data_IF_649242364698
#
_entry.id   IF_649242364698
#
_cell.length_a   1.000
_cell.length_b   1.000
_cell.length_c   1.000
_cell.angle_alpha   90.00
_cell.angle_beta   90.00
_cell.angle_gamma   90.00
#
_symmetry.space_group_name_H-M   'P 1'
#
loop_
_entity.id
_entity.type
_entity.pdbx_description
1 polymer ?
#
# COMPACT_ATOMS: atom_id res chain seq x y z
N UNK A 1 -0.93 -14.30 42.95
CA UNK A 1 -0.41 -13.65 42.22
C UNK A 1 1.27 -14.09 41.22
N UNK A 2 1.13 -14.28 40.28
CA UNK A 2 1.61 -14.68 39.41
C UNK A 2 2.15 -13.64 37.97
N UNK A 3 3.21 -12.66 37.83
CA UNK A 3 3.91 -11.81 37.18
C UNK A 3 3.76 -12.01 35.53
N UNK A 4 3.62 -11.77 34.67
CA UNK A 4 3.57 -11.28 33.57
C UNK A 4 5.28 -12.20 32.61
N UNK A 5 4.42 -12.71 31.73
CA UNK A 5 5.39 -12.84 30.43
C UNK A 5 4.43 -12.71 29.43
N UNK A 6 3.74 -11.75 28.87
CA UNK A 6 4.84 -10.86 27.34
C UNK A 6 4.32 -11.13 26.62
N UNK A 7 3.26 -10.58 25.62
CA UNK A 7 3.08 -10.44 24.07
C UNK A 7 4.18 -10.95 23.56
N UNK A 8 4.59 -12.21 23.22
CA UNK A 8 5.89 -12.55 22.02
C UNK A 8 5.06 -12.20 20.62
N UNK A 9 5.29 -10.77 20.42
CA UNK A 9 5.62 -10.65 18.81
C UNK A 9 5.87 -12.12 18.19
N UNK A 10 5.30 -12.17 17.22
CA UNK A 10 5.77 -13.44 16.37
C UNK A 10 7.13 -12.94 15.70
N UNK A 11 8.28 -13.94 15.88
CA UNK A 11 9.82 -13.17 15.73
C UNK A 11 9.51 -13.88 14.18
N UNK A 12 9.62 -12.54 13.37
CA UNK A 12 9.45 -12.64 12.28
C UNK A 12 10.58 -12.86 11.27
N UNK A 13 11.81 -12.76 12.06
CA UNK A 13 12.78 -13.26 11.10
C UNK A 13 13.18 -14.83 10.97
N UNK A 14 11.97 -15.62 11.44
CA UNK A 14 12.17 -16.62 11.14
C UNK A 14 10.92 -17.31 10.07
N UNK A 15 10.62 -16.36 9.30
CA UNK A 15 9.80 -16.36 8.32
C UNK A 15 10.26 -16.60 7.55
N UNK A 16 10.61 -17.23 6.58
CA UNK A 16 11.48 -17.25 4.94
C UNK A 16 10.50 -16.46 3.77
N UNK A 17 10.71 -15.01 4.16
CA UNK A 17 10.34 -13.90 3.38
C UNK A 17 10.84 -13.78 2.38
N UNK A 18 10.85 -13.66 1.53
CA UNK A 18 11.64 -12.96 -0.07
C UNK A 18 11.31 -11.96 -0.64
N UNK A 19 12.09 -10.76 -0.69
CA UNK A 19 11.33 -9.70 -1.34
C UNK A 19 10.93 -9.52 -2.86
N UNK A 20 11.84 -11.10 -3.49
CA UNK A 20 10.54 -11.43 -4.47
C UNK A 20 10.29 -12.85 -4.54
N UNK A 21 8.97 -13.08 -4.39
CA UNK A 21 8.39 -14.73 -4.24
C UNK A 21 8.61 -15.13 -5.92
N UNK A 22 8.23 -16.56 -5.97
CA UNK A 22 8.10 -16.76 -7.05
C UNK A 22 6.71 -16.73 -8.28
N UNK A 23 6.70 -15.88 -9.30
CA UNK A 23 5.48 -15.76 -9.73
C UNK A 23 4.36 -17.00 -9.85
N UNK A 24 4.97 -17.97 -10.69
CA UNK A 24 4.30 -19.39 -10.51
C UNK A 24 3.85 -19.75 -9.56
N UNK A 25 4.23 -19.63 -8.25
CA UNK A 25 4.03 -20.20 -6.91
C UNK A 25 2.62 -19.15 -6.58
N UNK A 26 3.06 -17.92 -6.82
CA UNK A 26 1.97 -16.87 -5.95
C UNK A 26 0.70 -17.04 -6.78
N UNK A 27 0.64 -17.56 -8.06
CA UNK A 27 -0.33 -17.58 -9.07
C UNK A 27 -0.76 -19.13 -8.99
N UNK A 28 -0.42 -19.80 -8.26
CA UNK A 28 -0.77 -21.19 -8.25
C UNK A 28 -1.39 -21.01 -6.31
N UNK A 29 -0.82 -20.24 -5.45
CA UNK A 29 -1.64 -20.35 -4.15
C UNK A 29 -2.58 -19.10 -4.17
N UNK A 30 -2.43 -18.29 -5.27
CA UNK A 30 -3.32 -16.78 -4.95
C UNK A 30 -3.45 -16.15 -6.34
N UNK A 31 -4.40 -16.53 -7.06
CA UNK A 31 -3.86 -16.00 -8.28
C UNK A 31 -4.93 -14.55 -8.56
N UNK A 32 -6.05 -14.27 -7.76
CA UNK A 32 -6.54 -13.21 -7.58
C UNK A 32 -5.63 -11.85 -6.85
N UNK A 33 -4.62 -12.39 -6.30
CA UNK A 33 -4.10 -11.45 -5.51
C UNK A 33 -2.83 -11.00 -6.60
N UNK A 34 -2.21 -12.21 -7.20
CA UNK A 34 -1.65 -11.64 -8.27
C UNK A 34 -2.04 -10.72 -9.14
N UNK A 35 -3.05 -11.02 -9.57
CA UNK A 35 -4.08 -10.36 -10.46
C UNK A 35 -4.32 -8.51 -9.91
N UNK A 36 -4.35 -8.93 -8.64
CA UNK A 36 -4.46 -7.64 -8.20
C UNK A 36 -3.14 -6.34 -7.91
N UNK A 37 -2.29 -7.39 -7.70
CA UNK A 37 -0.79 -7.02 -7.74
C UNK A 37 -0.27 -5.94 -8.67
N UNK A 38 -0.55 -7.08 -9.71
CA UNK A 38 0.15 -6.81 -11.16
C UNK A 38 -1.04 -5.05 -11.93
N UNK A 39 -2.20 -5.15 -11.38
CA UNK A 39 -2.67 -4.30 -11.72
C UNK A 39 -2.86 -2.87 -11.10
N UNK A 40 -2.43 -3.30 -9.76
CA UNK A 40 -2.44 -1.87 -8.71
C UNK A 40 -0.77 -1.70 -9.08
N UNK A 41 0.38 -1.79 -9.48
CA UNK A 41 1.08 -1.85 -9.70
C UNK A 41 1.56 -1.12 -10.79
N UNK A 42 1.13 -1.36 -12.08
CA UNK A 42 0.53 -1.15 -13.53
C UNK A 42 -0.30 0.51 -13.15
N UNK A 43 -0.92 0.19 -13.13
CA UNK A 43 -2.14 1.41 -12.82
C UNK A 43 -1.31 2.51 -11.52
N UNK A 44 -0.24 2.06 -10.35
CA UNK A 44 0.67 3.20 -10.15
C UNK A 44 2.16 3.83 -10.82
N UNK A 45 2.28 2.96 -11.65
CA UNK A 45 2.84 3.26 -12.67
C UNK A 45 2.74 4.50 -13.64
N UNK A 46 1.40 4.36 -14.00
CA UNK A 46 0.96 5.21 -14.89
C UNK A 46 0.31 6.42 -14.09
N UNK A 47 0.62 6.44 -12.56
CA UNK A 47 -0.27 7.46 -11.95
C UNK A 47 1.46 8.29 -11.47
N UNK A 48 2.93 7.52 -11.36
CA UNK A 48 3.52 8.14 -11.43
C UNK A 48 4.18 9.34 -12.77
N UNK A 49 4.37 8.23 -13.75
CA UNK A 49 4.40 9.82 -14.66
C UNK A 49 2.84 10.27 -15.25
N UNK A 50 1.80 10.45 -14.70
CA UNK A 50 0.92 11.62 -14.77
C UNK A 50 1.66 12.85 -13.84
N UNK A 51 2.08 11.73 -12.19
CA UNK A 51 2.42 13.14 -11.05
C UNK A 51 3.32 13.89 -11.90
N UNK A 52 4.48 12.78 -12.49
CA UNK A 52 5.84 13.70 -13.08
C UNK A 52 5.22 14.97 -14.25
N UNK A 53 4.69 14.56 -15.13
CA UNK A 53 3.71 15.73 -15.70
C UNK A 53 3.10 16.78 -15.35
N UNK A 54 2.00 16.57 -14.00
CA UNK A 54 1.90 17.24 -13.57
C UNK A 54 2.14 18.33 -12.44
N UNK A 55 3.52 17.95 -12.31
CA UNK A 55 4.26 18.57 -11.32
C UNK A 55 4.12 18.30 -10.18
N UNK A 56 3.53 17.21 -9.97
CA UNK A 56 2.85 16.29 -8.41
C UNK A 56 3.26 15.23 -7.47
N UNK A 57 4.45 15.09 -8.20
CA UNK A 57 5.32 13.94 -7.36
C UNK A 57 5.23 13.67 -6.08
N UNK A 58 5.37 14.61 -5.44
CA UNK A 58 5.41 14.88 -3.94
C UNK A 58 4.22 14.68 -3.14
N UNK A 59 3.16 14.87 -4.02
CA UNK A 59 1.73 14.41 -3.72
C UNK A 59 1.62 12.90 -3.92
N UNK A 60 1.90 12.48 -4.62
CA UNK A 60 1.88 11.00 -4.74
C UNK A 60 2.80 9.78 -3.70
N UNK A 61 4.11 10.68 -3.62
CA UNK A 61 5.32 10.34 -2.89
C UNK A 61 4.48 10.31 -1.65
N UNK A 62 3.98 11.58 -1.15
CA UNK A 62 3.54 11.37 0.25
C UNK A 62 1.73 11.33 0.80
N UNK A 63 1.10 10.32 -0.21
CA UNK A 63 -0.06 9.50 -0.27
C UNK A 63 0.58 8.15 -0.17
N UNK A 64 1.42 7.68 -0.96
CA UNK A 64 2.01 6.12 -0.68
C UNK A 64 2.77 5.73 0.46
N UNK A 65 3.44 7.61 1.13
CA UNK A 65 4.48 6.91 1.87
C UNK A 65 3.61 6.98 3.49
N UNK A 66 2.54 7.46 3.71
CA UNK A 66 1.54 7.88 4.35
C UNK A 66 0.37 6.29 4.59
N UNK A 67 0.40 5.76 3.39
CA UNK A 67 -0.10 4.28 3.29
C UNK A 67 0.73 3.33 3.67
N UNK A 68 1.79 3.19 3.45
CA UNK A 68 3.15 2.27 3.78
C UNK A 68 3.40 2.81 5.44
N UNK A 69 2.90 3.71 6.04
CA UNK A 69 2.78 4.11 7.65
C UNK A 69 1.64 3.17 7.66
N UNK A 70 0.66 3.33 7.24
CA UNK A 70 -0.78 2.78 8.10
C UNK A 70 -0.28 1.59 8.03
N UNK A 71 0.17 1.01 6.81
CA UNK A 71 0.18 -0.79 7.11
C UNK A 71 1.01 -0.81 7.67
N UNK A 72 2.27 -0.49 7.67
CA UNK A 72 3.22 -0.65 9.44
C UNK A 72 2.43 -0.65 10.85
N UNK A 73 1.22 0.31 10.62
CA UNK A 73 0.98 0.56 11.98
C UNK A 73 -0.19 -0.35 12.43
N UNK A 74 -0.98 -0.82 11.27
CA UNK A 74 -1.78 -2.07 11.49
C UNK A 74 -1.60 -2.98 11.60
N UNK A 75 -0.25 -3.53 10.31
CA UNK A 75 0.33 -4.83 10.86
C UNK A 75 1.41 -5.00 12.04
N UNK A 76 1.28 -3.79 13.30
CA UNK A 76 1.79 -3.67 14.70
C UNK A 76 1.00 -4.62 15.55
N UNK A 77 -0.81 -4.12 15.29
CA UNK A 77 -1.65 -4.14 15.95
C UNK A 77 -1.71 -5.97 16.28
N UNK A 78 -1.98 -6.40 17.52
CA UNK A 78 -2.16 -8.13 17.70
C UNK A 78 -3.78 -8.31 17.02
N UNK A 79 -4.50 -7.39 16.97
CA UNK A 79 -6.08 -7.27 16.76
C UNK A 79 -5.72 -7.61 15.08
N UNK A 80 -5.48 -6.87 14.29
CA UNK A 80 -5.19 -6.63 12.80
C UNK A 80 -4.51 -7.77 12.19
N UNK A 81 -4.71 -9.22 12.24
CA UNK A 81 -4.19 -10.59 11.75
C UNK A 81 -4.63 -10.18 9.68
N UNK A 82 -3.75 -9.36 8.84
CA UNK A 82 -4.30 -9.53 7.41
C UNK A 82 -3.67 -10.59 7.00
N UNK A 83 -4.31 -11.59 6.44
CA UNK A 83 -4.13 -12.41 5.57
C UNK A 83 -3.42 -12.48 4.75
N UNK A 84 -3.29 -11.37 3.97
CA UNK A 84 -2.47 -11.15 2.38
C UNK A 84 -0.99 -11.19 2.94
N UNK A 85 -0.62 -10.13 4.54
CA UNK A 85 0.33 -9.86 4.10
C UNK A 85 2.34 -10.36 3.65
N UNK A 86 1.47 -11.70 3.41
CA UNK A 86 2.78 -12.54 3.27
C UNK A 86 2.95 -13.38 1.69
N UNK A 87 2.11 -13.11 1.12
CA UNK A 87 2.04 -13.92 0.05
C UNK A 87 1.75 -13.49 -1.44
N UNK A 88 2.54 -11.92 -1.58
CA UNK A 88 3.16 -11.27 -2.49
C UNK A 88 4.04 -11.42 -3.35
N UNK A 89 3.48 -11.45 -4.45
CA UNK A 89 5.14 -11.33 -5.68
C UNK A 89 5.92 -10.28 -5.30
N UNK A 90 5.40 -9.34 -5.02
CA UNK A 90 6.33 -8.49 -4.53
C UNK A 90 6.52 -7.86 -3.26
N UNK A 91 7.38 -7.52 -2.04
CA UNK A 91 7.36 -7.69 -0.79
C UNK A 91 8.33 -6.35 -0.13
N UNK A 92 8.08 -5.65 0.12
CA UNK A 92 8.91 -4.46 0.47
C UNK A 92 9.47 -4.98 2.14
N UNK A 93 8.58 -5.74 2.64
CA UNK A 93 8.92 -6.47 3.97
C UNK A 93 8.07 -7.12 4.25
N UNK A 94 8.37 -8.46 5.72
CA UNK A 94 8.06 -9.18 5.80
C UNK A 94 6.49 -9.29 5.92
N UNK A 95 5.96 -8.85 6.09
CA UNK A 95 4.57 -8.17 5.99
C UNK A 95 4.00 -6.98 4.99
N UNK A 96 4.78 -6.44 3.84
CA UNK A 96 4.16 -5.37 3.70
C UNK A 96 4.92 -5.59 2.39
N UNK A 97 3.49 -6.34 1.68
CA UNK A 97 3.41 -6.14 0.02
C UNK A 97 3.32 -5.18 -0.62
N UNK A 98 4.17 -5.02 -1.85
CA UNK A 98 4.37 -3.55 -2.25
C UNK A 98 3.04 -3.13 -3.17
N UNK A 99 2.14 -3.67 -3.32
CA UNK A 99 1.12 -3.57 -3.58
C UNK A 99 0.18 -2.27 -2.93
N UNK A 100 0.24 -2.45 -1.19
CA UNK A 100 -0.40 -1.96 -0.59
C UNK A 100 -0.28 -0.60 -0.41
N UNK A 101 1.19 0.08 -0.44
CA UNK A 101 1.22 1.81 -0.52
C UNK A 101 1.10 2.06 -1.29
N UNK A 102 1.18 1.48 -2.70
CA UNK A 102 0.74 1.48 -3.98
C UNK A 102 -0.49 2.15 -4.39
N UNK A 103 -1.53 0.91 -3.35
CA UNK A 103 -2.95 1.40 -3.61
C UNK A 103 -3.47 2.93 -2.76
N UNK A 104 -3.08 2.65 -1.64
CA UNK A 104 -3.25 4.03 -1.02
C UNK A 104 -2.71 5.33 -1.86
N UNK A 105 -1.13 4.95 -2.27
CA UNK A 105 -0.82 6.09 -3.20
C UNK A 105 -1.45 6.60 -4.63
N UNK A 106 -2.30 5.35 -4.90
CA UNK A 106 -3.07 5.13 -5.84
C UNK A 106 -4.52 6.60 -5.68
N UNK A 107 -5.79 5.90 -4.27
CA UNK A 107 -6.70 6.40 -4.18
C UNK A 107 -6.40 7.77 -3.56
N UNK A 108 -5.61 7.50 -2.33
CA UNK A 108 -5.42 8.71 -1.91
C UNK A 108 -4.69 10.01 -3.10
N UNK A 109 -3.77 10.07 -3.81
CA UNK A 109 -3.36 10.73 -5.18
C UNK A 109 -4.51 11.51 -5.86
N UNK A 110 -5.34 9.91 -6.82
CA UNK A 110 -6.49 10.35 -7.43
C UNK A 110 -7.16 11.64 -6.72
N UNK A 111 -7.71 11.30 -5.14
CA UNK A 111 -8.87 12.09 -4.67
C UNK A 111 -8.27 13.68 -4.69
N UNK A 112 -7.12 13.56 -4.56
CA UNK A 112 -6.35 14.71 -4.18
C UNK A 112 -6.50 16.14 -5.46
N UNK A 113 -6.05 14.67 -6.98
CA UNK A 113 -6.39 15.32 -8.20
C UNK A 113 -7.60 15.82 -8.82
N UNK A 114 -9.11 14.77 -8.22
CA UNK A 114 -10.00 15.37 -8.47
C UNK A 114 -10.11 16.50 -7.46
N UNK A 115 -10.01 16.85 -6.37
CA UNK A 115 -10.04 18.18 -5.56
C UNK A 115 -9.36 19.01 -6.54
N UNK A 116 -8.42 19.56 -7.11
CA UNK A 116 -7.88 20.21 -7.35
C UNK A 116 -8.00 20.36 -8.96
N UNK A 117 -8.72 19.68 -9.51
CA UNK A 117 -9.31 19.82 -10.88
C UNK A 117 -10.90 20.61 -10.96
N UNK A 118 -11.62 19.88 -9.55
CA UNK A 118 -12.44 20.50 -8.98
C UNK A 118 -12.70 22.57 -8.80
N UNK A 119 -11.40 22.34 -7.91
CA UNK A 119 -11.17 24.05 -7.79
C UNK A 119 -10.55 24.68 -8.78
N UNK A 120 -10.01 24.16 -9.75
CA UNK A 120 -9.66 25.24 -11.02
C UNK A 120 -11.18 25.03 -12.11
N UNK A 121 -12.05 24.52 -11.98
CA UNK A 121 -13.33 25.07 -12.24
C UNK A 121 -14.14 25.65 -11.32
N UNK A 122 -13.62 26.51 -10.02
CA UNK A 122 -14.27 27.70 -9.55
C UNK A 122 -15.20 26.95 -8.84
N UNK A 123 -15.49 26.11 -8.30
CA UNK A 123 -16.22 25.41 -7.29
C UNK A 123 -16.23 26.64 -6.07
N UNK A 124 -14.94 27.42 -5.93
CA UNK A 124 -15.10 28.31 -4.61
C UNK A 124 -15.66 29.73 -5.16
N UNK A 125 -16.45 29.70 -6.11
CA UNK A 125 -17.42 30.90 -6.72
C UNK A 125 -18.30 30.91 -6.89
N UNK A 126 -19.24 29.72 -6.40
CA UNK A 126 -20.61 29.32 -6.31
C UNK A 126 -20.73 29.37 -4.99
N UNK A 127 -20.70 29.67 -3.62
CA UNK A 127 -20.95 29.30 -2.40
C UNK A 127 -20.16 30.58 -1.30
N UNK A 128 -20.55 31.48 -2.29
CA UNK A 128 -20.20 32.81 -1.64
C UNK A 128 -21.42 33.72 -1.72
#
# INVERSE_FOLDING_TARGET
MAKSSINIAPDYNQYPWRHVNSIHQVFHDSPVLLSLELTTLSLYSLLILHAIRRRKLSVLLAATISGAVNEVVFTSLPIVNNFWHAQAWLMLGPRLPAWQPALYGLFIYVACQSADILHSFGWNSRIG
#
